data_IF_456709273136
#
_entry.id   IF_456709273136
#
_cell.length_a   1.000
_cell.length_b   1.000
_cell.length_c   1.000
_cell.angle_alpha   90.00
_cell.angle_beta   90.00
_cell.angle_gamma   90.00
#
_symmetry.space_group_name_H-M   'P 1'
#
loop_
_entity.id
_entity.type
_entity.pdbx_description
1 polymer ?
#
# COMPACT_ATOMS: atom_id res chain seq x y z
N UNK A 1 5.32 13.98 -18.41
CA UNK A 1 4.40 14.93 -17.15
C UNK A 1 5.10 13.94 -15.92
N UNK A 2 5.26 14.98 -14.82
CA UNK A 2 5.88 14.32 -13.43
C UNK A 2 4.62 13.89 -12.68
N UNK A 3 4.43 12.39 -12.45
CA UNK A 3 3.36 11.78 -11.61
C UNK A 3 3.10 12.53 -10.53
N UNK A 4 1.72 12.58 -10.00
CA UNK A 4 1.36 13.30 -8.71
C UNK A 4 1.98 12.27 -7.18
N UNK A 5 2.30 11.16 -7.53
CA UNK A 5 3.13 10.03 -6.29
C UNK A 5 4.35 10.60 -6.03
N UNK A 6 4.86 10.90 -7.41
CA UNK A 6 6.50 11.34 -7.58
C UNK A 6 6.93 12.67 -6.67
N UNK A 7 5.66 13.56 -7.14
CA UNK A 7 5.90 14.73 -6.18
C UNK A 7 5.48 14.88 -4.20
N UNK A 8 4.44 13.57 -4.43
CA UNK A 8 3.57 13.99 -3.15
C UNK A 8 4.64 13.02 -2.40
N UNK A 9 4.76 11.98 -2.43
CA UNK A 9 5.49 11.12 -1.35
C UNK A 9 7.26 11.51 -0.94
N UNK A 10 7.16 12.44 -0.90
CA UNK A 10 8.84 13.08 -0.20
C UNK A 10 8.76 13.73 1.25
N UNK A 11 9.51 14.36 1.35
CA UNK A 11 9.74 15.17 2.97
C UNK A 11 8.74 15.56 3.37
N UNK A 12 7.81 16.55 2.70
CA UNK A 12 6.28 16.60 3.30
C UNK A 12 5.19 15.93 3.52
N UNK A 13 5.24 14.89 3.04
CA UNK A 13 4.61 13.59 2.96
C UNK A 13 4.56 13.15 5.02
N UNK A 14 6.30 12.90 4.72
CA UNK A 14 6.62 12.53 6.17
C UNK A 14 6.17 14.16 7.49
N UNK A 15 6.49 15.05 7.11
CA UNK A 15 6.22 15.92 7.87
C UNK A 15 4.61 16.20 8.50
N UNK A 16 3.89 15.64 7.64
CA UNK A 16 2.09 16.13 7.60
C UNK A 16 1.84 14.74 8.51
N UNK A 17 2.52 13.29 7.79
CA UNK A 17 1.85 12.11 8.99
C UNK A 17 2.77 11.94 9.73
N UNK A 18 3.32 12.42 11.20
CA UNK A 18 4.63 12.11 11.76
C UNK A 18 3.70 10.93 12.40
N UNK A 19 2.31 11.01 12.47
CA UNK A 19 1.75 9.93 13.09
C UNK A 19 0.76 8.77 12.68
N UNK A 20 1.06 8.16 11.50
CA UNK A 20 1.52 7.10 10.81
C UNK A 20 2.66 6.16 11.37
N UNK A 21 1.78 5.73 12.73
CA UNK A 21 2.58 5.04 13.43
C UNK A 21 2.73 3.34 13.28
N UNK A 22 3.10 2.85 14.29
CA UNK A 22 3.48 0.93 14.14
C UNK A 22 2.21 0.60 14.53
N UNK A 23 0.95 0.80 15.08
CA UNK A 23 -0.18 -0.01 15.78
C UNK A 23 -1.10 -0.27 14.37
N UNK A 24 -1.16 0.39 13.51
CA UNK A 24 -1.78 -0.32 12.72
C UNK A 24 -1.34 -1.41 11.93
N UNK A 25 0.38 -0.74 11.55
CA UNK A 25 1.15 -1.73 10.97
C UNK A 25 1.66 -3.16 11.46
N UNK A 26 1.68 -3.07 12.56
CA UNK A 26 1.55 -4.12 13.33
C UNK A 26 0.60 -5.19 13.40
N UNK A 27 -0.80 -4.49 13.50
CA UNK A 27 -2.01 -5.55 13.70
C UNK A 27 -2.10 -6.04 12.16
N UNK A 28 -1.95 -5.22 10.96
CA UNK A 28 -1.66 -6.37 9.75
C UNK A 28 -1.04 -6.85 9.85
N UNK A 29 0.28 -6.53 10.03
CA UNK A 29 1.57 -7.92 10.00
C UNK A 29 1.24 -9.07 11.15
N UNK A 30 0.18 -9.03 11.82
CA UNK A 30 -0.01 -9.86 12.88
C UNK A 30 -1.14 -10.82 11.93
N UNK A 31 -2.00 -10.13 11.57
CA UNK A 31 -2.95 -10.92 10.78
C UNK A 31 -2.84 -11.44 9.78
N UNK A 32 -1.58 -11.36 8.45
CA UNK A 32 -0.61 -11.68 7.76
C UNK A 32 0.18 -13.11 8.67
N UNK A 33 0.49 -12.75 9.44
CA UNK A 33 1.11 -13.78 10.21
C UNK A 33 0.40 -15.14 10.54
N UNK A 34 -0.62 -14.57 10.82
CA UNK A 34 -1.83 -15.96 10.98
C UNK A 34 -2.08 -16.53 9.90
N UNK A 35 -1.99 -16.71 8.72
CA UNK A 35 -2.23 -17.14 7.55
C UNK A 35 -1.20 -17.26 6.74
N UNK A 36 -0.12 -17.08 6.56
CA UNK A 36 0.87 -16.96 6.28
C UNK A 36 2.39 -16.98 6.83
N UNK A 37 3.20 -18.03 6.68
CA UNK A 37 4.51 -18.92 7.18
C UNK A 37 5.62 -17.80 7.31
N UNK A 38 5.50 -16.79 7.89
CA UNK A 38 7.06 -15.35 7.79
C UNK A 38 8.32 -16.25 8.05
N UNK A 39 8.67 -17.30 9.45
CA UNK A 39 9.92 -17.33 9.66
C UNK A 39 10.39 -17.42 8.63
N UNK A 40 11.33 -17.06 8.30
CA UNK A 40 12.84 -17.30 7.08
C UNK A 40 12.67 -17.08 5.48
N UNK A 41 10.65 -16.76 5.52
CA UNK A 41 10.65 -16.34 3.96
C UNK A 41 10.99 -15.09 3.91
N UNK A 42 11.56 -14.91 2.68
CA UNK A 42 11.97 -13.97 1.53
C UNK A 42 10.36 -13.20 1.31
N UNK A 43 10.65 -11.97 2.18
CA UNK A 43 9.41 -10.47 2.08
C UNK A 43 9.86 -9.46 1.13
N UNK A 44 9.33 -9.60 -0.02
CA UNK A 44 8.82 -8.29 -0.57
C UNK A 44 7.95 -6.98 0.34
N UNK A 45 7.92 -6.10 0.39
CA UNK A 45 7.30 -5.05 0.89
C UNK A 45 7.29 -3.97 -0.37
N UNK A 46 6.06 -4.22 -1.42
CA UNK A 46 5.82 -3.45 -2.25
C UNK A 46 5.30 -2.21 -1.62
N UNK A 47 6.35 -0.86 -2.70
CA UNK A 47 5.73 0.64 -2.35
C UNK A 47 6.23 0.48 -0.41
N UNK A 48 6.73 0.40 0.27
CA UNK A 48 7.37 0.10 1.54
C UNK A 48 7.10 1.57 2.16
N UNK A 49 7.18 2.70 1.50
CA UNK A 49 7.44 3.59 2.63
C UNK A 49 8.75 4.17 3.19
N UNK A 50 8.26 4.65 4.41
CA UNK A 50 9.56 4.76 5.61
C UNK A 50 9.34 3.43 6.41
N UNK A 51 9.02 2.35 5.82
CA UNK A 51 9.51 1.07 6.46
C UNK A 51 9.04 0.76 7.54
N UNK A 52 7.42 1.34 7.97
CA UNK A 52 6.83 0.45 9.21
C UNK A 52 6.39 -0.48 8.77
N UNK A 53 6.34 -1.77 8.29
CA UNK A 53 6.01 -2.70 8.30
C UNK A 53 7.25 -3.76 8.22
N UNK A 54 8.35 -3.43 7.09
CA UNK A 54 9.32 -4.00 7.48
C UNK A 54 9.64 -4.70 8.57
N UNK A 55 9.93 -3.77 10.11
CA UNK A 55 10.22 -3.70 11.02
C UNK A 55 9.78 -4.89 12.06
N UNK A 56 8.50 -5.13 11.39
CA UNK A 56 7.11 -6.47 12.13
C UNK A 56 7.45 -7.96 11.14
N UNK A 57 7.61 -7.34 10.09
CA UNK A 57 7.59 -8.19 9.04
C UNK A 57 8.94 -9.31 9.08
N UNK A 58 9.85 -8.53 10.13
CA UNK A 58 11.56 -9.16 10.42
C UNK A 58 11.21 -9.65 11.77
N UNK A 59 10.49 -8.58 12.67
CA UNK A 59 10.29 -9.54 13.95
C UNK A 59 9.20 -10.72 14.08
N UNK A 60 8.81 -11.12 12.98
CA UNK A 60 8.07 -12.78 12.71
C UNK A 60 8.92 -13.77 11.97
N UNK A 61 10.48 -12.98 11.75
CA UNK A 61 11.48 -13.92 11.16
C UNK A 61 11.50 -13.79 9.90
N UNK A 62 10.94 -12.55 8.96
CA UNK A 62 10.56 -12.63 7.91
C UNK A 62 12.27 -11.72 7.36
N UNK A 63 12.45 -12.41 6.05
CA UNK A 63 13.86 -11.75 5.45
C UNK A 63 13.03 -10.87 4.23
N UNK A 64 13.50 -9.29 5.07
CA UNK A 64 12.93 -8.16 4.15
C UNK A 64 13.44 -7.86 3.17
N UNK A 65 12.95 -7.14 2.16
CA UNK A 65 13.43 -6.64 0.98
C UNK A 65 12.37 -4.94 0.95
N UNK A 66 12.31 -3.83 1.41
CA UNK A 66 11.41 -2.92 0.91
C UNK A 66 11.82 -2.38 -0.69
N UNK A 67 10.90 -1.78 -1.09
CA UNK A 67 10.88 -1.19 -2.79
C UNK A 67 10.24 -0.28 -2.40
N UNK A 68 10.27 0.69 -2.93
CA UNK A 68 9.57 2.00 -2.93
C UNK A 68 10.48 3.20 -4.08
N UNK A 69 9.59 4.35 -4.74
CA UNK A 69 9.62 5.30 -5.50
C UNK A 69 10.75 6.02 -4.63
N UNK A 70 10.22 6.36 -4.01
CA UNK A 70 11.01 7.92 -2.82
C UNK A 70 12.19 7.54 -2.44
N UNK A 71 12.91 8.09 -2.73
CA UNK A 71 14.14 8.17 -1.84
C UNK A 71 14.18 8.93 -0.66
N UNK A 72 13.47 9.69 -0.38
CA UNK A 72 13.24 10.25 0.90
C UNK A 72 12.82 9.15 1.88
N UNK A 73 11.75 8.71 1.15
CA UNK A 73 11.15 7.75 2.38
C UNK A 73 11.82 6.19 2.56
N UNK A 74 12.67 6.08 1.75
CA UNK A 74 13.02 4.90 1.76
C UNK A 74 14.85 5.36 2.94
N UNK A 75 15.68 6.48 2.29
CA UNK A 75 16.60 6.64 2.67
C UNK A 75 16.12 6.79 4.82
N UNK A 76 14.19 7.30 4.70
CA UNK A 76 13.82 7.06 5.98
C UNK A 76 13.62 5.98 6.89
N UNK A 77 13.55 4.91 5.72
CA UNK A 77 13.10 3.47 6.11
C UNK A 77 14.57 2.68 6.75
N UNK A 78 15.80 3.33 5.87
CA UNK A 78 17.31 2.64 6.20
C UNK A 78 17.48 3.22 7.68
N UNK A 79 17.41 4.43 8.08
CA UNK A 79 17.57 5.06 8.83
C UNK A 79 16.83 4.27 10.47
N UNK A 80 15.29 4.40 10.26
CA UNK A 80 14.83 3.11 10.91
C UNK A 80 14.53 1.63 11.26
N UNK A 81 14.95 1.26 10.40
CA UNK A 81 15.50 -0.55 10.38
C UNK A 81 16.28 -0.78 11.15
N UNK A 82 17.42 0.18 11.80
CA UNK A 82 18.55 -0.50 12.61
C UNK A 82 19.49 -2.03 12.01
N UNK A 83 19.67 -1.62 10.70
CA UNK A 83 20.00 -2.75 9.75
C UNK A 83 19.35 -3.85 9.52
N UNK A 84 17.90 -3.89 9.35
CA UNK A 84 17.18 -4.85 9.31
C UNK A 84 16.26 -4.45 7.91
N UNK A 85 16.26 -5.11 6.69
CA UNK A 85 16.17 -5.08 5.55
C UNK A 85 16.88 -4.88 4.53
N UNK A 86 16.48 -4.81 3.36
CA UNK A 86 17.08 -4.72 2.51
C UNK A 86 16.53 -3.55 1.61
N UNK A 87 16.99 -2.47 0.54
CA UNK A 87 16.23 -1.35 0.72
C UNK A 87 16.64 -0.60 -1.15
N UNK A 88 15.34 -1.49 -2.01
CA UNK A 88 15.32 -0.93 -3.33
C UNK A 88 15.15 -0.02 -4.01
N UNK A 89 14.97 1.30 -4.76
CA UNK A 89 14.34 2.35 -5.49
C UNK A 89 14.40 1.87 -6.33
N UNK A 90 12.97 1.92 -7.01
CA UNK A 90 12.49 1.68 -8.00
C UNK A 90 10.71 2.08 -7.96
N UNK A 91 10.24 2.09 -9.59
CA UNK A 91 8.67 2.14 -9.96
C UNK A 91 8.51 0.74 -9.58
N UNK A 92 7.12 -0.06 -8.91
CA UNK A 92 6.45 -1.07 -8.98
C UNK A 92 5.92 -1.51 -10.52
N UNK A 93 5.56 -0.60 -10.96
CA UNK A 93 5.42 -0.82 -12.91
C UNK A 93 6.43 -1.81 -13.54
N UNK A 94 7.73 -2.05 -12.94
CA UNK A 94 9.18 -2.63 -13.97
C UNK A 94 9.65 -2.77 -12.21
N UNK A 95 9.59 -4.25 -12.01
CA UNK A 95 10.51 -4.87 -10.79
C UNK A 95 11.25 -4.67 -11.27
N UNK A 96 12.73 -5.04 -10.64
CA UNK A 96 14.14 -5.32 -10.98
C UNK A 96 14.54 -6.88 -10.56
N UNK A 97 13.66 -7.66 -10.21
CA UNK A 97 13.63 -8.77 -9.25
C UNK A 97 13.99 -10.08 -10.55
N UNK A 98 15.03 -11.21 -10.41
CA UNK A 98 14.29 -12.42 -11.04
C UNK A 98 12.87 -12.90 -10.70
N UNK A 99 12.62 -13.89 -11.42
CA UNK A 99 11.34 -14.67 -11.10
C UNK A 99 11.92 -15.53 -9.97
N UNK A 100 10.51 -16.05 -9.84
CA UNK A 100 10.80 -17.01 -7.84
C UNK A 100 11.56 -17.08 -7.04
N UNK A 101 11.68 -15.58 -6.40
CA UNK A 101 12.94 -15.20 -5.51
C UNK A 101 12.12 -14.44 -3.88
N UNK A 102 10.65 -14.59 -3.84
CA UNK A 102 9.83 -14.10 -2.74
C UNK A 102 8.79 -15.13 -2.30
N UNK A 103 8.81 -15.56 -0.94
CA UNK A 103 7.59 -16.34 -0.72
C UNK A 103 6.56 -15.28 -0.59
N UNK A 104 6.58 -14.25 -0.42
CA UNK A 104 5.44 -13.45 0.29
C UNK A 104 5.88 -11.89 -0.24
N UNK A 105 4.56 -11.30 -1.52
CA UNK A 105 4.43 -10.33 -1.62
C UNK A 105 3.81 -9.43 -0.91
N UNK A 106 4.07 -8.32 -0.22
CA UNK A 106 3.05 -7.47 0.58
C UNK A 106 2.98 -5.83 0.16
N UNK A 107 1.83 -5.55 -0.62
CA UNK A 107 1.28 -4.01 -0.93
C UNK A 107 0.32 -3.33 0.28
N UNK A 108 0.93 -2.71 1.07
CA UNK A 108 0.05 -2.39 2.09
C UNK A 108 -0.29 -1.10 2.55
N UNK A 109 -1.31 -0.66 3.37
CA UNK A 109 -1.94 0.76 3.75
C UNK A 109 -2.32 1.22 2.14
N UNK A 110 -3.10 0.95 1.38
CA UNK A 110 -3.56 1.65 0.52
C UNK A 110 -2.06 1.96 -0.57
N UNK A 111 -1.47 1.30 -1.00
CA UNK A 111 -0.07 1.92 -1.54
C UNK A 111 -0.31 1.10 -3.40
N UNK A 112 -1.48 0.88 -3.58
CA UNK A 112 -1.97 0.42 -4.65
C UNK A 112 -3.03 1.44 -5.24
N UNK A 113 -3.38 1.61 -7.07
CA UNK A 113 -4.42 2.49 -7.42
C UNK A 113 -4.02 3.50 -7.67
N UNK A 114 -2.79 4.00 -7.93
CA UNK A 114 -2.17 5.53 -8.31
C UNK A 114 -2.13 5.73 -10.12
N UNK A 115 -2.30 4.96 -10.20
CA UNK A 115 -2.07 5.04 -12.23
C UNK A 115 -3.11 5.64 -12.65
N UNK A 116 -2.98 5.84 -14.30
CA UNK A 116 -4.23 6.29 -14.62
C UNK A 116 -5.11 5.44 -15.72
N UNK A 117 -5.12 4.16 -15.52
CA UNK A 117 -5.12 2.88 -16.52
C UNK A 117 -5.03 1.36 -15.62
N UNK A 118 -6.45 1.19 -15.85
CA UNK A 118 -6.16 -0.31 -15.01
C UNK A 118 -5.62 -1.38 -15.53
N UNK A 119 -4.86 -1.39 -17.03
CA UNK A 119 -4.21 -1.89 -17.35
C UNK A 119 -2.63 -1.69 -16.71
N UNK A 120 -1.74 -1.11 -16.16
CA UNK A 120 -1.09 -0.44 -15.56
C UNK A 120 -0.77 -1.06 -14.07
N UNK A 121 -1.64 -1.03 -13.84
CA UNK A 121 -2.69 -2.00 -12.44
C UNK A 121 -2.42 -3.18 -12.25
N UNK A 122 -2.68 -4.09 -13.48
CA UNK A 122 -2.83 -5.66 -13.85
C UNK A 122 -1.00 -6.08 -13.98
N UNK A 123 -0.43 -5.06 -14.63
CA UNK A 123 0.62 -5.30 -15.06
C UNK A 123 1.60 -5.41 -14.10
N UNK A 124 1.00 -4.31 -12.65
CA UNK A 124 2.03 -4.20 -11.24
C UNK A 124 1.83 -6.24 -11.12
N UNK A 125 0.10 -6.35 -11.11
CA UNK A 125 0.06 -7.66 -10.51
C UNK A 125 1.20 -8.82 -10.79
N UNK A 126 1.05 -8.77 -12.49
CA UNK A 126 1.91 -10.26 -13.22
C UNK A 126 2.78 -10.17 -13.01
N UNK A 127 3.74 -8.97 -12.79
CA UNK A 127 5.27 -8.35 -12.44
C UNK A 127 5.27 -9.23 -10.98
N UNK A 128 4.66 -8.68 -10.03
CA UNK A 128 4.40 -9.34 -8.42
C UNK A 128 4.51 -10.94 -9.01
N UNK A 129 3.37 -11.33 -9.38
CA UNK A 129 2.98 -13.04 -9.70
C UNK A 129 4.70 -13.82 -10.45
N UNK A 130 5.22 -12.76 -11.16
CA UNK A 130 6.44 -13.38 -11.54
C UNK A 130 7.35 -13.81 -10.45
N UNK A 131 7.27 -12.87 -9.71
CA UNK A 131 8.51 -12.57 -8.95
C UNK A 131 8.22 -13.56 -7.58
N UNK A 132 6.93 -14.39 -7.25
CA UNK A 132 6.56 -14.90 -6.39
C UNK A 132 7.03 -16.42 -6.84
N UNK A 133 7.39 -17.75 -5.65
CA UNK A 133 7.74 -18.46 -5.84
C UNK A 133 6.55 -19.47 -6.18
N UNK A 134 6.12 -20.59 -6.76
CA UNK A 134 5.44 -21.63 -6.17
C UNK A 134 4.58 -21.87 -4.94
N UNK A 135 3.41 -21.60 -5.02
CA UNK A 135 2.70 -21.17 -3.98
C UNK A 135 3.10 -20.24 -2.64
N UNK A 136 3.55 -19.42 -3.59
CA UNK A 136 3.83 -17.76 -2.96
C UNK A 136 2.75 -16.97 -2.78
N UNK A 137 2.82 -15.97 -1.67
CA UNK A 137 1.29 -15.48 -1.72
C UNK A 137 1.97 -13.75 -1.95
N UNK A 138 0.96 -13.18 -2.35
CA UNK A 138 0.50 -12.02 -2.76
C UNK A 138 -0.46 -11.32 -1.93
N UNK A 139 -0.15 -10.60 -0.89
CA UNK A 139 -1.11 -9.81 -0.14
C UNK A 139 -1.55 -8.02 -0.14
N UNK A 140 -2.20 -7.93 -0.98
CA UNK A 140 -2.63 -6.47 -0.77
C UNK A 140 -4.04 -6.07 0.30
N UNK A 141 -3.60 -4.82 0.92
CA UNK A 141 -4.38 -3.83 2.01
C UNK A 141 -4.37 -2.59 1.24
N UNK A 142 -5.93 -3.15 1.06
CA UNK A 142 -6.92 -1.77 0.20
C UNK A 142 -8.01 -0.86 1.18
N UNK A 143 -8.12 0.25 0.58
CA UNK A 143 -9.21 0.81 0.84
C UNK A 143 -10.54 -0.14 0.56
N UNK A 144 -11.88 0.43 1.06
CA UNK A 144 -13.09 -0.37 0.49
C UNK A 144 -13.94 0.23 -0.07
N UNK A 145 -13.39 0.30 -1.14
CA UNK A 145 -14.42 1.23 -2.42
C UNK A 145 -15.77 1.48 -1.73
N UNK A 146 -16.81 0.72 -1.40
CA UNK A 146 -18.08 0.83 -0.85
C UNK A 146 -18.03 1.92 0.37
N UNK A 147 -16.89 1.39 1.32
CA UNK A 147 -17.07 2.27 2.57
C UNK A 147 -16.71 4.00 2.42
N UNK A 148 -15.74 3.94 1.09
CA UNK A 148 -15.15 5.05 0.81
C UNK A 148 -15.95 6.09 0.14
N UNK A 149 -17.10 5.36 -1.02
CA UNK A 149 -17.94 6.13 -1.60
C UNK A 149 -19.61 6.66 -0.63
N UNK A 150 -19.61 5.57 0.78
CA UNK A 150 -21.07 5.68 1.72
C UNK A 150 -20.19 6.96 2.42
N UNK A 151 -18.87 6.66 3.15
CA UNK A 151 -18.39 7.79 4.27
C UNK A 151 -17.60 9.09 4.02
N UNK A 152 -17.54 9.22 2.40
CA UNK A 152 -16.98 10.41 2.20
C UNK A 152 -17.19 11.62 2.83
N UNK A 153 -15.84 12.04 3.75
CA UNK A 153 -15.93 13.79 4.34
C UNK A 153 -15.55 14.38 3.10
N UNK A 154 -16.05 15.40 2.49
CA UNK A 154 -15.49 16.75 1.59
C UNK A 154 -14.10 17.12 1.90
N UNK A 155 -14.84 17.76 3.45
CA UNK A 155 -14.15 18.57 3.38
C UNK A 155 -13.19 18.40 5.26
N UNK A 156 -12.20 18.62 5.74
CA UNK A 156 -11.73 18.39 6.92
C UNK A 156 -10.70 19.25 7.52
N UNK A 157 -10.25 19.61 8.15
CA UNK A 157 -8.80 20.80 8.79
C UNK A 157 -7.99 20.09 9.07
N UNK A 158 -6.73 19.47 9.36
CA UNK A 158 -6.46 19.27 9.93
C UNK A 158 -4.77 20.16 10.57
N UNK A 159 -4.42 19.90 12.01
CA UNK A 159 -3.24 20.46 12.73
C UNK A 159 -2.44 19.54 13.01
N UNK A 160 -1.20 19.96 12.17
CA UNK A 160 0.14 18.94 12.58
C UNK A 160 1.21 20.37 13.24
N UNK A 161 1.40 20.11 14.58
CA UNK A 161 2.48 20.67 14.77
C UNK A 161 1.65 22.44 15.31
N UNK A 162 2.75 23.43 14.55
CA UNK A 162 2.09 24.72 14.13
C UNK A 162 1.10 24.88 12.78
N UNK A 163 1.59 23.59 11.74
CA UNK A 163 0.71 23.86 10.62
C UNK A 163 -0.60 23.66 10.37
N UNK A 164 -1.26 24.47 9.72
CA UNK A 164 -2.90 24.00 9.05
C UNK A 164 -3.05 23.63 8.07
N UNK A 165 -3.92 22.27 7.54
CA UNK A 165 -3.72 21.81 6.03
C UNK A 165 -5.40 21.50 5.98
N UNK A 166 -5.62 22.25 5.10
CA UNK A 166 -7.12 22.30 4.59
C UNK A 166 -7.20 21.18 3.32
N UNK A 167 -7.98 19.84 3.89
CA UNK A 167 -8.41 18.65 3.13
C UNK A 167 -9.49 18.84 2.02
N UNK A 168 -9.76 18.74 0.59
CA UNK A 168 -11.04 18.06 0.49
C UNK A 168 -10.75 17.28 -0.44
N UNK A 169 -11.84 16.31 -0.29
CA UNK A 169 -12.14 14.94 -1.03
C UNK A 169 -12.89 15.40 -1.91
N UNK A 170 -13.29 14.80 -3.17
CA UNK A 170 -14.24 14.01 -3.99
C UNK A 170 -14.25 12.91 -4.89
N UNK A 171 -15.42 12.32 -5.40
CA UNK A 171 -15.21 11.12 -6.28
C UNK A 171 -15.16 11.86 -7.95
N UNK A 172 -14.15 11.47 -8.64
CA UNK A 172 -14.50 11.96 -10.28
C UNK A 172 -14.36 10.72 -10.98
N UNK A 173 -14.86 10.88 -12.06
CA UNK A 173 -14.73 10.17 -13.38
C UNK A 173 -15.86 8.79 -13.11
N UNK A 174 -17.20 9.46 -12.40
CA UNK A 174 -18.58 8.45 -12.19
C UNK A 174 -17.90 7.54 -10.82
N UNK A 175 -17.14 8.04 -10.08
CA UNK A 175 -16.66 7.34 -8.90
C UNK A 175 -15.35 6.83 -8.93
N UNK A 176 -15.01 6.81 -10.07
CA UNK A 176 -14.39 5.73 -10.34
C UNK A 176 -12.76 5.71 -9.58
N UNK A 177 -12.37 7.32 -9.05
CA UNK A 177 -11.46 7.45 -8.68
C UNK A 177 -11.98 8.18 -7.07
N UNK A 178 -10.84 8.21 -5.85
CA UNK A 178 -11.36 9.67 -5.06
C UNK A 178 -9.79 10.34 -5.41
N UNK A 179 -10.40 11.48 -4.83
CA UNK A 179 -9.30 12.62 -4.91
C UNK A 179 -8.97 13.28 -3.63
N UNK A 180 -7.80 13.58 -3.12
CA UNK A 180 -8.03 14.76 -2.25
C UNK A 180 -6.91 15.25 -2.06
N UNK A 181 -7.48 16.23 -2.38
CA UNK A 181 -6.16 17.91 -2.30
C UNK A 181 -6.17 18.43 -0.67
N UNK A 182 -5.09 18.70 -0.58
CA UNK A 182 -4.07 19.33 0.69
C UNK A 182 -3.44 20.49 0.54
N UNK A 183 -4.03 21.43 0.78
CA UNK A 183 -3.55 23.28 0.87
C UNK A 183 -3.15 23.44 2.08
N UNK A 184 -1.71 23.72 2.21
CA UNK A 184 -0.76 24.29 3.29
C UNK A 184 -1.18 25.85 3.23
N UNK A 185 -2.06 26.14 4.98
CA UNK A 185 -2.32 27.56 4.70
C UNK A 185 -0.97 28.42 5.21
N UNK A 186 -0.27 27.66 5.38
CA UNK A 186 1.28 28.34 5.63
C UNK A 186 2.15 29.03 4.43
N UNK A 187 2.40 28.06 3.47
CA UNK A 187 2.97 28.28 2.16
C UNK A 187 2.37 28.19 1.36
N UNK A 188 0.86 28.61 1.23
CA UNK A 188 -0.01 27.86 -0.44
C UNK A 188 0.55 26.50 -0.71
N UNK A 189 1.13 26.54 -0.82
CA UNK A 189 1.78 24.99 -1.65
C UNK A 189 0.45 23.68 -1.45
N UNK A 190 0.02 22.87 -2.29
CA UNK A 190 -1.02 22.19 -2.47
C UNK A 190 -0.35 20.55 -2.64
N UNK A 191 -1.32 19.45 -2.59
CA UNK A 191 -0.73 18.40 -3.02
C UNK A 191 -1.81 17.58 -3.70
N UNK A 192 -2.08 16.41 -4.20
CA UNK A 192 -3.17 15.73 -4.83
C UNK A 192 -2.17 14.41 -4.03
N UNK A 193 -3.82 13.28 -4.09
CA UNK A 193 -3.96 12.22 -4.11
C UNK A 193 -4.97 11.66 -4.91
N UNK A 194 -4.52 10.84 -5.42
CA UNK A 194 -5.52 10.39 -7.06
C UNK A 194 -5.50 8.89 -6.70
N UNK A 195 -6.67 7.78 -6.13
CA UNK A 195 -6.61 6.85 -6.31
C UNK A 195 -7.90 6.43 -6.77
N UNK A 196 -7.93 5.11 -7.42
CA UNK A 196 -8.35 4.46 -8.02
C UNK A 196 -9.68 3.49 -7.04
N UNK A 197 -10.79 3.76 -7.24
CA UNK A 197 -11.63 2.85 -6.12
C UNK A 197 -11.84 1.47 -7.21
N UNK A 198 -10.65 0.35 -6.93
CA UNK A 198 -11.38 -0.92 -7.26
C UNK A 198 -12.21 -1.48 -6.14
N UNK A 199 -13.31 -2.25 -6.43
CA UNK A 199 -14.41 -3.04 -5.78
C UNK A 199 -13.68 -4.38 -5.10
N UNK A 200 -13.77 -5.03 -4.74
CA UNK A 200 -13.11 -6.19 -3.78
C UNK A 200 -12.90 -6.78 -4.96
N UNK A 201 -14.28 -7.01 -5.80
CA UNK A 201 -14.25 -7.86 -7.10
C UNK A 201 -13.44 -7.94 -8.03
N UNK A 202 -13.01 -6.50 -8.39
CA UNK A 202 -12.26 -6.23 -9.44
C UNK A 202 -10.70 -6.36 -9.13
N UNK A 203 -10.12 -5.95 -7.79
CA UNK A 203 -8.66 -6.78 -7.24
C UNK A 203 -9.31 -8.60 -7.38
N UNK A 204 -9.76 -8.89 -6.76
CA UNK A 204 -9.56 -10.16 -7.44
C UNK A 204 -9.38 -10.79 -8.44
N UNK A 205 -10.50 -9.95 -9.57
CA UNK A 205 -10.34 -10.66 -10.86
C UNK A 205 -8.93 -10.57 -11.50
N UNK A 206 -8.25 -9.60 -11.27
CA UNK A 206 -7.10 -9.20 -11.23
C UNK A 206 -5.89 -9.35 -10.77
N UNK A 207 -5.99 -10.19 -10.03
CA UNK A 207 -5.18 -11.25 -8.96
C UNK A 207 -5.27 -12.48 -10.27
N UNK A 208 -6.43 -12.63 -10.47
CA UNK A 208 -6.84 -14.04 -10.67
C UNK A 208 -6.26 -14.28 -12.26
N UNK A 209 -6.41 -12.84 -13.23
CA UNK A 209 -6.19 -12.72 -14.44
C UNK A 209 -4.77 -12.94 -14.48
N UNK A 210 -3.59 -12.04 -13.42
CA UNK A 210 -2.21 -12.48 -13.20
C UNK A 210 -1.74 -13.84 -12.60
N UNK A 211 -2.67 -14.73 -12.58
CA UNK A 211 -1.91 -16.20 -12.00
C UNK A 211 -2.42 -16.57 -11.03
N UNK A 212 -2.69 -15.89 -9.96
CA UNK A 212 -3.25 -16.47 -8.60
C UNK A 212 -4.25 -16.41 -8.11
N UNK A 213 -4.63 -17.28 -6.88
CA UNK A 213 -6.17 -17.77 -6.43
C UNK A 213 -6.14 -17.10 -5.42
N UNK A 214 -7.26 -16.46 -5.28
CA UNK A 214 -7.53 -15.57 -4.03
C UNK A 214 -7.95 -16.22 -2.75
N UNK A 215 -7.42 -17.05 -1.93
CA UNK A 215 -7.39 -17.41 -0.58
C UNK A 215 -8.02 -17.24 0.74
N UNK A 216 -7.73 -16.00 0.46
CA UNK A 216 -8.52 -15.46 1.96
C UNK A 216 -8.64 -13.75 1.86
N UNK A 217 -9.87 -13.35 2.39
CA UNK A 217 -10.31 -11.97 2.55
C UNK A 217 -10.55 -11.64 3.65
N UNK A 218 -10.35 -10.40 4.06
CA UNK A 218 -10.45 -9.45 5.50
C UNK A 218 -10.94 -8.21 5.36
N UNK A 219 -11.68 -7.64 6.00
CA UNK A 219 -12.51 -6.53 6.12
C UNK A 219 -11.64 -5.31 7.11
N UNK A 220 -10.87 -5.93 8.04
CA UNK A 220 -10.38 -5.27 8.78
C UNK A 220 -8.76 -5.96 9.49
N UNK A 221 -8.12 -5.56 10.35
CA UNK A 221 -6.99 -5.70 10.61
C UNK A 221 -7.27 -7.30 11.77
N UNK A 222 -8.83 -7.22 12.62
CA UNK A 222 -8.72 -7.98 13.04
C UNK A 222 -9.79 -9.09 12.62
N UNK A 223 -9.54 -9.67 11.38
CA UNK A 223 -9.89 -10.85 10.63
C UNK A 223 -11.73 -10.68 10.44
N UNK A 224 -12.23 -9.68 10.87
CA UNK A 224 -13.37 -9.93 10.43
C UNK A 224 -13.60 -9.78 8.74
N UNK A 225 -14.65 -10.44 8.31
CA UNK A 225 -15.13 -10.50 7.00
C UNK A 225 -15.37 -9.32 5.89
N UNK A 226 -15.12 -9.39 5.14
CA UNK A 226 -15.26 -8.08 4.30
C UNK A 226 -16.45 -7.76 3.89
N UNK A 227 -17.29 -6.68 4.12
CA UNK A 227 -18.58 -5.68 4.01
C UNK A 227 -18.56 -4.98 3.43
N UNK A 228 -19.81 -4.07 3.07
CA UNK A 228 -20.15 -2.75 2.61
C UNK A 228 -19.68 -1.78 3.46
N UNK A 229 -19.42 -2.17 4.69
CA UNK A 229 -19.26 -1.09 5.61
C UNK A 229 -17.56 -1.16 6.29
N UNK A 230 -17.23 -2.63 5.98
CA UNK A 230 -15.44 -2.69 6.35
C UNK A 230 -14.65 -1.36 5.76
N UNK A 231 -13.70 -0.86 6.63
CA UNK A 231 -12.99 0.20 6.43
C UNK A 231 -11.82 -0.31 5.27
N UNK A 232 -11.46 -1.56 5.12
CA UNK A 232 -10.83 -1.98 3.87
C UNK A 232 -11.31 -3.29 3.31
N UNK A 233 -10.27 -3.37 2.25
CA UNK A 233 -10.74 -4.84 1.55
C UNK A 233 -8.96 -5.30 1.46
N UNK A 234 -8.53 -6.60 2.43
CA UNK A 234 -7.36 -6.93 2.20
C UNK A 234 -7.43 -8.31 2.03
N UNK A 235 -6.87 -8.84 0.03
CA UNK A 235 -7.03 -9.95 -0.31
C UNK A 235 -5.28 -10.75 -0.47
N UNK A 236 -5.32 -12.07 0.21
CA UNK A 236 -4.42 -12.76 0.45
C UNK A 236 -4.72 -13.45 -1.26
N UNK A 237 -3.89 -14.11 -1.85
CA UNK A 237 -3.73 -14.41 -3.28
C UNK A 237 -2.40 -15.56 -3.54
N UNK A 238 -2.43 -16.91 -3.42
CA UNK A 238 -1.16 -17.50 -3.81
C UNK A 238 -1.17 -17.95 -5.12
N UNK A 239 0.22 -18.11 -5.69
CA UNK A 239 0.82 -18.38 -6.88
C UNK A 239 0.76 -19.77 -7.34
N UNK A 240 0.08 -20.46 -7.90
CA UNK A 240 -0.09 -21.61 -8.34
C UNK A 240 0.99 -22.41 -9.14
#
# INVERSE_FOLDING_TARGET
>A
MTEWFEQWFGEEYLQLYPHRDGEDAQRVVALIAGVVTLPRAQVLDLACGPGRHAKHLAAHGAIVTGFDLSMPLLSRAKHRSSGVGRWVRGDMRYLPFCGEIFDVVVNLFTSFGYFAEDQEHLAVIRDVARTLTPGGMLVIDYLNADFVRSNLVDKEEMVVGSRRVEIERRLTDGGRFVVKEMHLADDGRSFLERVRLFSQHDLAQMMEDAGLTVTARFGSYDGDPVSTDSPRTILMAERR
#
